data_IF_365887122427
#
_entry.id   IF_365887122427
#
_cell.length_a   1.000
_cell.length_b   1.000
_cell.length_c   1.000
_cell.angle_alpha   90.00
_cell.angle_beta   90.00
_cell.angle_gamma   90.00
#
_symmetry.space_group_name_H-M   'P 1'
#
loop_
_entity.id
_entity.type
_entity.pdbx_description
1 polymer ?
#
# COMPACT_ATOMS: atom_id res chain seq x y z
N UNK A 1 -13.12 7.26 9.69
CA UNK A 1 -11.80 8.12 10.08
C UNK A 1 -10.43 7.50 9.04
N UNK A 2 -9.41 8.42 9.08
CA UNK A 2 -8.14 8.30 8.22
C UNK A 2 -7.67 6.94 8.45
N UNK A 3 -7.45 6.81 9.70
CA UNK A 3 -6.89 5.46 10.53
C UNK A 3 -7.24 4.40 9.79
N UNK A 4 -8.49 4.33 10.09
CA UNK A 4 -9.39 3.14 9.60
C UNK A 4 -9.26 3.10 7.64
N UNK A 5 -9.26 4.06 6.97
CA UNK A 5 -8.88 3.68 5.73
C UNK A 5 -7.84 2.79 5.29
N UNK A 6 -6.52 3.62 6.48
CA UNK A 6 -5.30 3.33 5.75
C UNK A 6 -5.25 1.67 6.24
N UNK A 7 -5.79 1.33 7.46
CA UNK A 7 -5.60 -0.25 8.00
C UNK A 7 -6.26 -1.18 7.05
N UNK A 8 -7.06 -0.73 6.52
CA UNK A 8 -8.01 -1.45 5.16
C UNK A 8 -7.02 -1.41 4.18
N UNK A 9 -6.81 -0.49 3.35
CA UNK A 9 -5.82 -0.16 2.21
C UNK A 9 -4.36 -1.07 2.80
N UNK A 10 -3.61 -1.90 4.22
CA UNK A 10 -2.46 -1.95 4.72
C UNK A 10 -3.08 -4.09 4.50
N UNK A 11 -4.36 -3.72 4.70
CA UNK A 11 -4.94 -5.13 4.83
C UNK A 11 -5.15 -5.86 3.06
N UNK A 12 -5.40 -5.02 2.16
CA UNK A 12 -5.82 -5.14 1.04
C UNK A 12 -4.93 -5.45 0.54
N UNK A 13 -3.38 -5.03 0.79
CA UNK A 13 -2.56 -6.03 0.11
C UNK A 13 -1.88 -7.59 0.68
N UNK A 14 -2.23 -7.86 2.10
CA UNK A 14 -1.81 -8.95 2.46
C UNK A 14 -3.34 -10.38 2.00
N UNK A 15 -4.66 -9.77 1.91
CA UNK A 15 -6.06 -10.19 1.28
C UNK A 15 -5.40 -10.60 0.00
N UNK A 16 -4.80 -9.60 -0.81
CA UNK A 16 -4.83 -9.23 -2.35
C UNK A 16 -5.93 -9.11 -3.11
N UNK A 17 -6.95 -7.91 -2.12
CA UNK A 17 -7.95 -7.34 -2.50
C UNK A 17 -8.01 -6.22 -3.00
N UNK A 18 -8.14 -6.23 -4.25
CA UNK A 18 -8.48 -5.30 -5.77
C UNK A 18 -9.15 -4.08 -5.21
N UNK A 19 -10.35 -4.64 -4.74
CA UNK A 19 -11.59 -4.33 -4.77
C UNK A 19 -11.57 -2.65 -3.67
N UNK A 20 -10.74 -2.95 -2.28
CA UNK A 20 -10.53 -1.90 -1.44
C UNK A 20 -9.68 -1.02 -2.11
N UNK A 21 -8.70 -1.47 -2.95
CA UNK A 21 -7.70 -0.28 -3.89
C UNK A 21 -8.70 0.85 -4.08
N UNK A 22 -9.30 0.25 -4.84
CA UNK A 22 -10.33 1.35 -6.01
C UNK A 22 -11.06 1.50 -4.91
N UNK A 23 -11.53 1.75 -3.70
CA UNK A 23 -11.87 2.10 -2.64
C UNK A 23 -11.23 3.33 -2.08
N UNK A 24 -10.46 3.01 -1.86
CA UNK A 24 -9.25 3.48 -1.02
C UNK A 24 -8.88 5.42 -1.87
N UNK A 25 -8.46 4.85 -3.51
CA UNK A 25 -7.98 6.59 -4.26
C UNK A 25 -8.41 6.89 -4.98
N UNK A 26 -8.93 8.18 -5.19
CA UNK A 26 -9.40 8.70 -6.31
C UNK A 26 -9.11 8.18 -7.34
N UNK A 27 -9.43 8.76 -8.57
CA UNK A 27 -9.30 8.26 -9.95
C UNK A 27 -8.15 9.34 -10.41
N UNK A 28 -7.47 10.31 -9.65
CA UNK A 28 -6.55 11.15 -10.34
C UNK A 28 -5.39 10.88 -8.93
N UNK A 29 -5.55 10.67 -8.41
CA UNK A 29 -4.61 9.97 -7.03
C UNK A 29 -3.77 10.17 -7.72
N UNK A 30 -1.99 10.54 -7.07
CA UNK A 30 -1.03 10.35 -7.11
C UNK A 30 0.18 9.39 -6.30
N UNK A 31 0.77 8.33 -6.31
CA UNK A 31 1.27 7.23 -5.00
C UNK A 31 2.74 7.55 -5.59
N UNK A 32 3.56 7.72 -5.34
CA UNK A 32 4.63 7.80 -4.90
C UNK A 32 5.46 6.62 -3.69
N UNK A 33 6.41 5.90 -4.40
CA UNK A 33 6.76 5.17 -3.50
C UNK A 33 8.79 5.66 -3.40
N UNK A 34 8.72 5.26 -2.44
CA UNK A 34 9.91 6.06 -1.77
C UNK A 34 11.62 5.14 -2.75
N UNK A 35 11.21 4.23 -3.30
CA UNK A 35 12.14 4.26 -4.25
C UNK A 35 12.65 5.33 -5.71
N UNK A 36 11.35 6.16 -5.80
CA UNK A 36 11.11 6.70 -7.03
C UNK A 36 10.03 6.70 -7.71
N UNK A 37 8.95 5.19 -8.10
CA UNK A 37 8.15 4.99 -8.70
C UNK A 37 7.42 6.09 -8.41
N UNK A 38 6.58 6.34 -9.38
CA UNK A 38 4.82 7.09 -8.88
C UNK A 38 4.25 6.83 -10.36
N UNK A 39 2.63 6.44 -9.77
CA UNK A 39 1.70 6.09 -9.99
C UNK A 39 0.73 7.27 -10.20
N UNK A 40 0.46 7.61 -11.49
CA UNK A 40 -0.44 8.63 -11.88
C UNK A 40 -1.86 7.97 -11.75
N UNK A 41 -2.75 8.35 -10.89
CA UNK A 41 -4.49 8.05 -11.44
C UNK A 41 -4.63 6.49 -10.83
N UNK A 42 -5.55 6.32 -10.67
CA UNK A 42 -6.50 4.87 -9.93
C UNK A 42 -5.91 3.85 -10.49
N UNK A 43 -6.03 3.83 -12.28
CA UNK A 43 -5.43 2.40 -13.32
C UNK A 43 -4.38 2.53 -13.15
N UNK A 44 -3.28 3.07 -13.20
CA UNK A 44 -1.99 2.95 -12.80
C UNK A 44 -1.51 2.59 -11.20
N UNK A 45 -2.27 2.80 -10.02
CA UNK A 45 -2.04 1.87 -9.15
C UNK A 45 -2.56 0.47 -8.67
N UNK A 46 -4.14 0.42 -9.45
CA UNK A 46 -4.53 -1.14 -9.83
C UNK A 46 -3.34 -2.01 -10.70
N UNK A 47 -3.50 -1.34 -11.81
CA UNK A 47 -1.95 -2.11 -12.76
C UNK A 47 -0.67 -2.78 -11.45
N UNK A 48 -0.59 -1.62 -11.29
CA UNK A 48 0.65 -2.00 -9.96
C UNK A 48 0.75 -3.11 -8.82
N UNK A 49 -0.87 -2.58 -8.76
CA UNK A 49 -1.09 -3.69 -7.67
C UNK A 49 -1.19 -4.84 -7.73
N UNK A 50 -1.71 -5.44 -9.01
CA UNK A 50 -2.23 -6.99 -9.66
C UNK A 50 -0.61 -6.91 -10.25
N UNK A 51 0.33 -6.42 -10.76
CA UNK A 51 1.75 -7.13 -11.49
C UNK A 51 2.58 -7.69 -10.20
N UNK A 52 2.59 -6.59 -8.80
CA UNK A 52 3.14 -6.97 -7.53
C UNK A 52 2.48 -8.43 -7.41
N UNK A 53 1.70 -8.17 -6.96
CA UNK A 53 0.79 -9.56 -6.20
C UNK A 53 0.65 -11.13 -7.29
N UNK A 54 1.02 -10.33 -8.39
CA UNK A 54 1.37 -11.66 -9.37
C UNK A 54 2.50 -12.38 -9.01
N UNK A 55 3.59 -11.70 -8.34
CA UNK A 55 4.98 -11.97 -8.12
C UNK A 55 5.32 -12.26 -7.03
N UNK A 56 4.10 -11.46 -6.09
CA UNK A 56 4.67 -11.16 -4.40
C UNK A 56 3.66 -11.51 -3.56
N UNK A 57 4.02 -11.73 -2.42
CA UNK A 57 3.11 -11.51 -1.26
C UNK A 57 3.42 -10.79 -0.25
N UNK A 58 2.38 -9.94 0.33
CA UNK A 58 2.54 -9.34 1.79
C UNK A 58 2.18 -10.28 2.69
N UNK A 59 3.77 -10.30 3.54
CA UNK A 59 3.40 -10.81 4.97
C UNK A 59 2.94 -10.18 5.98
N UNK A 60 3.11 -8.83 6.18
CA UNK A 60 2.98 -8.19 7.24
C UNK A 60 3.02 -6.62 6.95
N UNK A 61 1.95 -6.02 7.45
CA UNK A 61 2.03 -4.44 6.84
C UNK A 61 0.84 -4.10 8.01
N UNK A 62 1.76 -3.18 9.55
CA UNK A 62 1.13 -2.92 10.74
C UNK A 62 2.06 -1.73 10.69
N UNK A 63 0.39 -1.25 11.06
CA UNK A 63 0.74 -0.02 11.78
C UNK A 63 1.54 0.17 13.05
N UNK A 64 3.16 1.06 12.95
CA UNK A 64 3.86 1.32 14.16
C UNK A 64 3.48 2.08 14.93
N UNK A 65 3.22 3.54 14.33
CA UNK A 65 2.85 4.95 14.99
C UNK A 65 2.38 5.68 14.18
N UNK A 66 1.32 6.46 14.01
CA UNK A 66 0.60 7.66 13.44
C UNK A 66 0.67 8.88 13.64
N UNK A 67 1.46 9.86 13.33
CA UNK A 67 1.59 11.74 13.45
C UNK A 67 0.42 11.97 12.59
N UNK A 68 -0.45 13.28 13.07
CA UNK A 68 -1.25 13.62 12.12
C UNK A 68 -0.88 15.30 12.70
N UNK A 69 -0.75 16.01 11.19
CA UNK A 69 -0.22 17.34 11.39
C UNK A 69 -1.28 18.23 10.10
N UNK A 70 -2.37 19.12 10.45
CA UNK A 70 -3.54 19.58 9.63
C UNK A 70 -4.30 18.28 9.47
N UNK A 71 -4.13 18.28 7.87
CA UNK A 71 -4.83 17.15 7.17
C UNK A 71 -3.63 16.29 6.53
N UNK A 72 -2.69 16.10 7.07
CA UNK A 72 -1.37 14.97 7.05
C UNK A 72 -1.23 13.88 7.67
N UNK A 73 -1.06 12.76 7.21
CA UNK A 73 -1.08 11.88 7.91
C UNK A 73 0.41 10.64 7.32
N UNK A 74 1.47 10.88 8.72
CA UNK A 74 2.73 10.40 8.57
C UNK A 74 2.77 8.86 9.43
N UNK A 75 2.66 7.95 8.45
CA UNK A 75 2.45 6.52 9.67
C UNK A 75 3.80 6.32 9.26
N UNK A 76 4.23 5.61 10.64
CA UNK A 76 5.67 4.39 10.57
C UNK A 76 4.72 2.87 10.28
N UNK A 77 5.51 2.19 9.64
CA UNK A 77 4.85 0.62 9.84
C UNK A 77 6.22 -0.12 10.25
N UNK A 78 5.63 -1.43 10.12
CA UNK A 78 6.10 -2.65 9.89
C UNK A 78 5.91 -3.31 8.75
N UNK A 79 6.84 -3.88 7.65
CA UNK A 79 6.68 -4.03 6.45
C UNK A 79 7.35 -5.48 6.17
N UNK A 80 6.25 -6.39 5.82
CA UNK A 80 7.59 -7.82 5.22
C UNK A 80 6.42 -8.31 4.02
N UNK A 81 7.54 -8.98 2.83
CA UNK A 81 7.08 -9.64 2.08
C UNK A 81 7.86 -10.51 1.59
N UNK A 82 7.38 -11.39 0.50
CA UNK A 82 8.03 -12.31 -0.46
C UNK A 82 7.94 -11.97 -1.85
N UNK A 83 8.45 -11.66 -2.70
CA UNK A 83 8.56 -11.07 -3.81
C UNK A 83 9.58 -12.05 -4.70
N UNK A 84 8.76 -12.61 -5.84
CA UNK A 84 9.74 -13.31 -6.80
C UNK A 84 10.77 -14.47 -6.08
N UNK A 85 9.95 -15.22 -5.29
CA UNK A 85 11.10 -16.30 -4.24
C UNK A 85 12.21 -15.60 -3.57
N UNK A 86 12.06 -14.32 -3.64
CA UNK A 86 13.17 -13.96 -3.00
C UNK A 86 12.63 -13.93 -1.28
N UNK A 87 13.96 -13.87 -0.34
CA UNK A 87 13.92 -13.65 0.74
C UNK A 87 12.78 -12.38 1.29
N UNK A 88 12.16 -12.93 2.69
CA UNK A 88 11.27 -11.36 3.19
C UNK A 88 12.56 -10.38 3.07
N UNK A 89 11.72 -9.22 3.18
CA UNK A 89 12.53 -7.79 2.82
C UNK A 89 11.65 -6.98 3.90
N UNK A 90 12.65 -6.67 4.49
CA UNK A 90 12.14 -5.41 5.45
C UNK A 90 12.17 -3.84 4.79
N UNK A 91 10.87 -3.37 5.02
CA UNK A 91 11.26 -1.79 4.82
C UNK A 91 10.73 -0.71 5.88
#
# INVERSE_FOLDING_TARGET
MKVDVIKKYFQSWLDNDVEIVKQTFSENALYSECYGPEYHGLSQIVTWFENWNNKGQVLEWTIKRIFEQNQTLIVEWYFRCNYDGTKTKRM
#
